data_IF_370398597545
#
_entry.id   IF_370398597545
#
_cell.length_a   1.000
_cell.length_b   1.000
_cell.length_c   1.000
_cell.angle_alpha   90.00
_cell.angle_beta   90.00
_cell.angle_gamma   90.00
#
_symmetry.space_group_name_H-M   'P 1'
#
loop_
_entity.id
_entity.type
_entity.pdbx_description
1 polymer ?
#
# COMPACT_ATOMS: atom_id res chain seq x y z
N UNK A 1 76.71 -37.30 51.78
CA UNK A 1 75.31 -36.65 52.68
C UNK A 1 74.57 -35.42 51.48
N UNK A 2 75.16 -35.03 50.56
CA UNK A 2 74.41 -34.13 49.74
C UNK A 2 73.64 -34.24 48.39
N UNK A 3 73.49 -35.72 48.39
CA UNK A 3 72.81 -36.10 46.48
C UNK A 3 71.43 -35.67 47.18
N UNK A 4 70.71 -35.78 48.13
CA UNK A 4 69.51 -36.06 48.29
C UNK A 4 68.51 -35.07 48.62
N UNK A 5 69.00 -33.98 48.99
CA UNK A 5 68.43 -32.77 49.28
C UNK A 5 68.87 -31.82 47.95
N UNK A 6 69.82 -31.87 47.31
CA UNK A 6 69.35 -31.30 45.82
C UNK A 6 68.33 -31.95 44.88
N UNK A 7 68.04 -32.84 44.88
CA UNK A 7 67.24 -33.53 44.38
C UNK A 7 65.55 -33.30 44.61
N UNK A 8 65.66 -32.93 45.93
CA UNK A 8 64.16 -32.53 46.40
C UNK A 8 63.97 -31.13 45.77
N UNK A 9 65.11 -30.26 45.97
CA UNK A 9 64.92 -29.17 45.73
C UNK A 9 64.26 -29.11 44.01
N UNK A 10 65.14 -29.60 43.46
CA UNK A 10 64.80 -29.63 41.63
C UNK A 10 63.04 -30.10 41.56
N UNK A 11 63.02 -31.38 42.66
CA UNK A 11 61.58 -31.56 42.01
C UNK A 11 60.34 -30.36 43.12
N UNK A 12 60.43 -29.90 43.74
CA UNK A 12 60.00 -28.60 44.25
C UNK A 12 59.95 -26.98 42.97
N UNK A 13 61.23 -27.57 42.45
CA UNK A 13 60.96 -26.31 40.95
C UNK A 13 60.11 -26.59 40.15
N UNK A 14 59.93 -27.97 39.70
CA UNK A 14 59.14 -28.35 38.58
C UNK A 14 57.71 -28.33 38.89
N UNK A 15 57.54 -28.20 40.03
CA UNK A 15 55.81 -28.48 40.54
C UNK A 15 55.31 -26.87 40.63
N UNK A 16 56.22 -25.81 40.78
CA UNK A 16 55.39 -24.64 40.81
C UNK A 16 55.63 -24.29 39.61
N UNK A 17 56.53 -24.46 38.16
CA UNK A 17 56.69 -24.01 37.03
C UNK A 17 55.62 -24.81 35.97
N UNK A 18 54.45 -26.05 36.51
CA UNK A 18 53.60 -26.58 36.04
C UNK A 18 52.32 -25.59 36.35
N UNK A 19 52.18 -24.89 37.35
CA UNK A 19 50.95 -23.90 36.84
C UNK A 19 50.75 -23.53 35.74
N UNK A 20 50.78 -24.12 35.05
CA UNK A 20 49.64 -23.59 33.62
C UNK A 20 48.60 -22.64 33.84
N UNK A 21 48.46 -21.58 33.08
CA UNK A 21 47.37 -20.72 33.29
C UNK A 21 45.85 -21.44 32.63
N UNK A 22 45.14 -21.71 33.98
CA UNK A 22 43.89 -22.23 33.42
C UNK A 22 43.19 -21.21 33.21
N UNK A 23 43.40 -20.93 32.00
CA UNK A 23 42.33 -19.79 31.72
C UNK A 23 40.91 -20.79 31.78
N UNK A 24 40.30 -21.07 32.85
CA UNK A 24 38.70 -21.07 32.30
C UNK A 24 38.13 -20.22 31.16
N UNK A 25 38.59 -21.23 29.85
CA UNK A 25 37.69 -20.63 29.08
C UNK A 25 35.60 -20.14 29.40
N UNK A 26 35.83 -18.37 29.50
CA UNK A 26 34.70 -17.98 29.85
C UNK A 26 33.66 -18.84 29.29
N UNK A 27 32.98 -20.04 29.69
CA UNK A 27 32.18 -20.30 28.84
C UNK A 27 30.74 -19.87 28.93
N UNK A 28 30.51 -18.35 28.42
CA UNK A 28 29.21 -18.07 28.62
C UNK A 28 28.20 -18.88 28.24
N UNK A 29 27.35 -19.19 28.38
CA UNK A 29 26.42 -20.04 28.18
C UNK A 29 25.15 -19.52 26.89
N UNK A 30 25.03 -19.79 26.15
CA UNK A 30 24.53 -20.03 24.92
C UNK A 30 23.06 -20.65 24.50
N UNK A 31 21.97 -20.34 23.98
CA UNK A 31 21.32 -21.26 23.64
C UNK A 31 21.20 -20.93 21.96
N UNK A 32 21.01 -22.44 21.35
CA UNK A 32 20.84 -21.97 19.78
C UNK A 32 19.14 -22.55 19.74
N UNK A 33 18.89 -21.23 18.63
CA UNK A 33 17.47 -21.56 17.93
C UNK A 33 17.53 -21.37 16.89
N UNK A 34 16.70 -22.97 16.50
CA UNK A 34 16.66 -22.84 14.88
C UNK A 34 15.54 -23.06 14.61
N UNK A 35 14.98 -22.59 12.83
CA UNK A 35 13.54 -22.65 13.01
C UNK A 35 14.12 -22.47 11.05
N UNK A 36 12.52 -22.33 11.04
CA UNK A 36 12.55 -22.34 9.16
C UNK A 36 11.38 -21.63 9.02
N UNK A 37 11.46 -20.69 8.06
CA UNK A 37 10.96 -19.63 6.81
C UNK A 37 10.11 -20.43 6.28
N UNK A 38 9.00 -20.11 6.16
CA UNK A 38 8.14 -20.86 5.16
C UNK A 38 7.49 -19.71 4.14
N UNK A 39 7.58 -19.70 2.86
CA UNK A 39 7.41 -19.12 1.94
C UNK A 39 6.26 -19.81 1.03
N UNK A 40 4.95 -19.06 0.23
CA UNK A 40 4.18 -19.37 -0.75
C UNK A 40 5.24 -20.19 -1.97
N UNK A 41 4.70 -21.29 -2.43
CA UNK A 41 5.18 -22.18 -3.43
C UNK A 41 5.63 -21.90 -4.30
N UNK A 42 7.05 -21.89 -5.17
CA UNK A 42 7.89 -21.10 -6.18
C UNK A 42 8.62 -20.11 -5.43
N UNK A 43 8.47 -19.42 -4.54
CA UNK A 43 9.23 -18.40 -3.62
C UNK A 43 10.76 -19.13 -2.67
N UNK A 44 11.70 -18.34 -3.23
CA UNK A 44 12.77 -18.12 -2.22
C UNK A 44 12.71 -17.23 -0.73
N UNK A 45 13.07 -18.10 0.15
CA UNK A 45 13.10 -17.05 1.51
C UNK A 45 14.54 -16.36 1.55
N UNK A 46 14.90 -16.22 0.66
CA UNK A 46 16.84 -16.09 0.63
C UNK A 46 16.74 -14.10 0.62
N UNK A 47 17.20 -13.59 1.46
CA UNK A 47 16.86 -12.30 2.25
C UNK A 47 16.32 -11.82 3.20
N UNK A 48 15.15 -12.99 3.67
CA UNK A 48 14.54 -12.39 4.57
C UNK A 48 15.33 -12.42 6.25
N UNK A 49 15.05 -11.41 6.57
CA UNK A 49 16.13 -11.43 8.37
C UNK A 49 15.22 -11.92 8.94
N UNK A 50 15.74 -12.49 10.21
CA UNK A 50 15.02 -12.31 11.56
C UNK A 50 15.56 -11.69 12.20
N UNK A 51 14.82 -11.44 13.08
CA UNK A 51 15.57 -10.37 14.34
C UNK A 51 14.68 -10.60 15.24
N UNK A 52 15.07 -10.68 17.13
CA UNK A 52 14.66 -10.79 18.19
C UNK A 52 14.02 -9.73 18.73
N UNK A 53 12.91 -9.52 18.76
CA UNK A 53 12.14 -8.26 19.84
C UNK A 53 12.82 -7.79 21.49
N UNK A 54 12.97 -6.64 21.29
CA UNK A 54 13.76 -6.17 22.12
C UNK A 54 15.53 -6.21 22.28
N UNK A 55 15.83 -6.83 21.28
CA UNK A 55 17.38 -7.25 21.25
C UNK A 55 17.77 -6.99 19.55
N UNK A 56 17.73 -5.56 19.52
CA UNK A 56 17.94 -5.20 18.29
C UNK A 56 19.23 -5.46 17.01
N UNK A 57 20.20 -5.84 18.19
CA UNK A 57 22.02 -6.74 17.65
C UNK A 57 21.43 -7.84 17.32
N UNK A 58 20.88 -8.85 17.46
CA UNK A 58 20.49 -10.09 17.42
C UNK A 58 19.49 -10.30 16.24
N UNK A 59 20.29 -10.88 15.35
CA UNK A 59 19.65 -10.99 13.94
C UNK A 59 20.25 -12.62 13.23
N UNK A 60 19.52 -13.02 12.46
CA UNK A 60 19.57 -14.07 11.49
C UNK A 60 19.09 -14.06 10.32
N UNK A 61 19.63 -14.42 8.79
CA UNK A 61 19.51 -14.73 7.64
C UNK A 61 18.49 -16.08 7.45
N UNK A 62 17.47 -16.13 6.86
CA UNK A 62 17.42 -16.95 6.45
C UNK A 62 17.82 -17.51 4.88
N UNK A 63 18.83 -18.89 5.12
CA UNK A 63 19.06 -19.79 3.95
C UNK A 63 17.76 -20.14 2.56
N UNK A 64 18.53 -20.44 1.43
CA UNK A 64 18.04 -20.91 0.51
C UNK A 64 16.19 -21.85 0.87
N UNK A 65 17.07 -22.76 1.85
CA UNK A 65 15.79 -23.44 2.06
C UNK A 65 14.74 -23.31 3.04
N UNK A 66 15.01 -22.16 3.75
CA UNK A 66 14.49 -21.08 4.80
C UNK A 66 14.87 -21.08 5.88
N UNK A 67 15.99 -22.37 6.63
CA UNK A 67 16.43 -22.38 7.73
C UNK A 67 17.12 -21.58 8.13
N UNK A 68 16.89 -21.16 9.32
CA UNK A 68 18.30 -19.67 10.60
C UNK A 68 18.60 -20.50 11.59
N UNK A 69 19.41 -19.95 12.82
CA UNK A 69 20.41 -19.85 13.68
C UNK A 69 19.99 -18.82 14.00
N UNK A 70 20.13 -18.71 15.44
CA UNK A 70 20.27 -17.40 16.00
C UNK A 70 20.59 -18.17 17.62
N UNK A 71 21.78 -17.82 17.60
CA UNK A 71 22.50 -17.55 19.21
C UNK A 71 21.95 -16.69 20.43
N UNK A 72 21.28 -17.04 21.52
CA UNK A 72 20.64 -16.11 22.89
C UNK A 72 21.22 -16.55 24.19
N UNK A 73 21.81 -15.32 24.70
CA UNK A 73 22.80 -15.43 25.64
C UNK A 73 21.83 -15.09 26.98
N UNK A 74 20.00 -15.80 27.06
CA UNK A 74 19.49 -15.27 27.78
C UNK A 74 18.33 -16.57 27.81
N UNK A 75 17.63 -17.17 28.88
CA UNK A 75 16.49 -18.02 29.03
C UNK A 75 15.60 -16.94 28.87
N UNK A 76 14.29 -17.36 28.24
CA UNK A 76 12.76 -16.93 28.81
C UNK A 76 12.05 -16.94 26.91
N UNK A 77 11.35 -16.34 27.14
CA UNK A 77 10.37 -16.10 26.00
C UNK A 77 10.48 -15.07 25.17
N UNK A 78 10.99 -15.20 23.63
CA UNK A 78 11.11 -14.78 23.23
C UNK A 78 10.45 -14.19 21.73
N UNK A 79 10.01 -13.67 20.86
CA UNK A 79 9.61 -12.97 19.75
C UNK A 79 10.35 -12.93 18.81
N UNK A 80 10.06 -13.80 17.87
CA UNK A 80 10.61 -13.86 16.37
C UNK A 80 10.46 -13.33 15.64
N UNK A 81 10.50 -12.07 15.11
CA UNK A 81 10.16 -11.50 13.85
C UNK A 81 10.81 -11.55 12.52
N UNK A 82 10.18 -11.89 11.54
CA UNK A 82 10.84 -12.39 10.37
C UNK A 82 10.31 -11.43 9.30
N UNK A 83 11.12 -10.80 8.36
CA UNK A 83 10.76 -9.61 7.16
C UNK A 83 11.61 -9.74 6.27
N UNK A 84 11.45 -9.64 5.04
CA UNK A 84 11.90 -9.16 3.95
C UNK A 84 11.55 -8.55 2.71
N UNK A 85 12.50 -8.14 1.53
CA UNK A 85 11.74 -6.97 0.60
C UNK A 85 10.81 -7.42 -0.29
N UNK A 86 10.57 -9.13 -0.26
CA UNK A 86 9.39 -9.67 -1.04
C UNK A 86 8.24 -10.20 -0.30
N UNK A 87 8.56 -10.47 1.07
CA UNK A 87 7.67 -10.87 1.83
C UNK A 87 6.85 -9.90 2.91
N UNK A 88 5.57 -10.27 3.30
CA UNK A 88 5.20 -9.22 4.83
C UNK A 88 5.73 -10.22 5.54
N UNK A 89 6.12 -9.04 6.45
CA UNK A 89 6.22 -9.58 8.02
C UNK A 89 5.57 -10.30 8.25
N UNK A 90 6.40 -11.58 9.16
CA UNK A 90 5.54 -12.76 10.01
C UNK A 90 6.53 -13.13 11.42
N UNK A 91 5.66 -13.18 12.77
CA UNK A 91 6.55 -13.34 13.68
C UNK A 91 5.97 -14.90 14.31
N UNK A 92 6.66 -15.13 15.29
CA UNK A 92 6.56 -15.97 16.23
C UNK A 92 7.10 -16.55 17.54
N UNK A 93 6.40 -17.05 18.31
CA UNK A 93 7.42 -16.83 19.77
C UNK A 93 8.26 -18.02 20.14
N UNK A 94 8.99 -18.02 20.62
CA UNK A 94 10.00 -19.12 21.55
C UNK A 94 10.46 -19.37 22.68
N UNK A 95 10.52 -20.21 23.12
CA UNK A 95 10.95 -20.46 24.82
C UNK A 95 12.06 -21.17 24.92
N UNK A 96 13.34 -20.14 25.37
CA UNK A 96 14.57 -20.63 25.41
C UNK A 96 15.30 -21.35 26.54
N UNK A 97 15.93 -21.99 26.83
CA UNK A 97 16.72 -22.02 27.82
C UNK A 97 18.44 -22.28 27.48
N UNK A 98 19.40 -21.52 28.56
CA UNK A 98 20.58 -21.39 27.88
C UNK A 98 21.14 -23.05 27.93
N UNK A 99 22.46 -23.38 27.63
CA UNK A 99 22.89 -24.54 26.64
C UNK A 99 21.96 -25.43 26.23
N UNK A 100 20.73 -24.71 25.31
CA UNK A 100 20.40 -26.11 24.85
C UNK A 100 20.24 -25.29 22.94
N UNK A 101 19.98 -26.64 22.18
CA UNK A 101 19.08 -26.53 20.96
C UNK A 101 17.56 -26.06 21.03
N UNK A 102 16.85 -25.27 20.86
CA UNK A 102 15.46 -24.86 20.60
C UNK A 102 15.40 -25.26 18.86
N UNK A 103 14.24 -26.09 18.73
CA UNK A 103 13.59 -25.50 17.65
C UNK A 103 12.15 -24.99 18.09
N UNK A 104 12.51 -23.52 16.83
CA UNK A 104 11.37 -22.63 17.06
C UNK A 104 10.51 -22.92 16.20
N UNK A 105 9.20 -22.78 16.27
CA UNK A 105 7.94 -22.73 15.10
C UNK A 105 8.10 -22.06 13.45
N UNK A 106 7.73 -23.17 12.80
CA UNK A 106 7.86 -22.04 11.68
C UNK A 106 7.28 -20.62 11.28
N UNK A 107 7.59 -19.80 10.73
CA UNK A 107 7.07 -18.85 10.99
C UNK A 107 7.19 -18.70 8.97
N UNK A 108 5.09 -18.76 8.88
CA UNK A 108 4.82 -18.31 7.62
C UNK A 108 4.72 -16.86 7.36
N UNK A 109 5.45 -16.33 6.04
CA UNK A 109 5.30 -15.18 4.96
C UNK A 109 4.54 -15.45 4.32
N UNK A 110 3.72 -14.41 3.85
CA UNK A 110 2.97 -14.25 2.37
C UNK A 110 3.49 -12.87 1.58
N UNK A 111 3.37 -13.68 0.27
CA UNK A 111 4.26 -12.56 -0.37
C UNK A 111 3.26 -11.68 -0.15
N UNK A 112 4.39 -9.93 -0.77
CA UNK A 112 4.06 -8.71 -0.72
C UNK A 112 2.87 -8.61 -1.80
N UNK A 113 1.78 -7.68 -1.76
CA UNK A 113 0.93 -6.97 -2.78
C UNK A 113 1.62 -5.92 -3.39
N UNK A 114 1.57 -6.14 -4.47
CA UNK A 114 1.66 -4.72 -5.04
C UNK A 114 0.72 -3.16 -4.32
N UNK A 115 1.55 -1.97 -4.15
CA UNK A 115 0.85 -1.12 -3.47
C UNK A 115 0.22 -1.16 -2.28
N UNK A 116 1.03 -2.74 -1.69
CA UNK A 116 0.45 -2.60 -0.51
C UNK A 116 1.91 -2.77 0.74
N UNK A 117 1.78 -2.65 2.15
CA UNK A 117 2.26 -3.20 2.76
C UNK A 117 1.74 -3.22 4.23
N UNK A 118 2.72 -4.17 5.00
CA UNK A 118 2.10 -4.92 6.77
C UNK A 118 3.22 -4.11 7.35
N UNK A 119 3.04 -3.64 8.18
CA UNK A 119 3.74 -2.93 9.23
C UNK A 119 3.59 -3.91 10.49
N UNK A 120 4.54 -3.89 11.71
CA UNK A 120 4.46 -4.61 12.79
C UNK A 120 4.68 -3.82 13.82
N UNK A 121 4.41 -3.88 14.98
CA UNK A 121 5.22 -3.59 16.04
C UNK A 121 5.20 -3.84 17.42
N UNK A 122 5.53 -4.40 18.47
CA UNK A 122 5.30 -5.04 19.25
C UNK A 122 5.27 -4.24 20.79
N UNK A 123 4.93 -4.60 21.71
CA UNK A 123 4.94 -4.36 23.30
C UNK A 123 6.21 -5.29 23.81
N UNK A 124 6.96 -5.83 23.08
CA UNK A 124 8.02 -6.47 23.48
C UNK A 124 9.30 -5.39 23.46
N UNK A 125 9.09 -4.75 21.93
CA UNK A 125 10.31 -4.47 21.76
C UNK A 125 10.44 -2.52 22.25
N UNK A 126 8.42 -1.90 22.82
CA UNK A 126 8.23 -0.93 23.68
C UNK A 126 7.95 -1.22 25.04
N UNK A 127 8.15 -1.72 25.75
CA UNK A 127 7.31 -2.04 26.68
C UNK A 127 6.63 -1.15 27.37
N UNK A 128 6.44 -0.07 27.41
CA UNK A 128 5.77 1.24 28.12
C UNK A 128 4.76 1.62 26.72
N UNK A 129 4.27 1.31 25.74
CA UNK A 129 3.50 1.52 24.65
C UNK A 129 2.55 0.67 24.94
N UNK A 130 1.46 1.81 25.03
CA UNK A 130 -0.17 1.76 25.38
C UNK A 130 -0.91 1.65 23.71
N UNK A 131 -0.55 2.29 22.41
CA UNK A 131 -0.99 2.34 21.30
C UNK A 131 -0.23 2.64 20.01
N UNK A 132 -0.14 2.02 18.81
CA UNK A 132 0.64 2.11 17.77
C UNK A 132 0.36 2.69 16.42
N UNK A 133 1.17 4.00 16.46
CA UNK A 133 0.87 4.45 14.81
C UNK A 133 2.14 4.26 13.87
N UNK A 134 1.56 4.12 12.59
CA UNK A 134 2.99 4.33 11.53
C UNK A 134 3.10 5.11 11.01
N UNK A 135 3.89 5.96 11.22
CA UNK A 135 4.28 7.68 10.37
C UNK A 135 5.07 7.69 9.28
N UNK A 136 4.53 7.76 7.96
CA UNK A 136 5.02 8.31 6.95
C UNK A 136 6.38 9.51 7.05
N UNK A 137 7.16 9.53 6.39
CA UNK A 137 8.37 10.65 6.03
C UNK A 137 8.32 11.23 4.69
N UNK A 138 8.82 9.82 4.27
CA UNK A 138 9.65 10.19 2.48
C UNK A 138 8.67 8.95 1.28
N UNK A 139 7.95 8.82 0.87
CA UNK A 139 7.28 10.26 0.81
C UNK A 139 5.76 10.16 1.54
N UNK A 140 5.63 11.17 1.74
CA UNK A 140 4.29 11.75 2.95
C UNK A 140 3.25 11.15 2.44
N UNK A 141 2.43 10.06 2.84
CA UNK A 141 0.73 9.74 3.07
C UNK A 141 -0.24 10.60 3.28
N UNK A 142 -1.45 10.38 2.29
CA UNK A 142 -2.38 11.00 3.53
C UNK A 142 -3.49 9.85 4.13
N UNK A 143 -4.08 9.65 5.35
CA UNK A 143 -3.18 10.83 6.37
C UNK A 143 -1.44 10.27 6.64
N UNK A 144 -0.99 11.42 7.16
CA UNK A 144 0.52 11.08 7.27
C UNK A 144 0.90 10.29 8.20
N UNK A 145 0.18 10.07 9.18
CA UNK A 145 0.08 9.41 10.42
C UNK A 145 -1.04 8.31 10.77
N UNK A 146 -0.98 6.72 10.89
CA UNK A 146 -2.19 5.65 10.83
C UNK A 146 -1.87 4.87 11.93
N UNK A 147 -2.86 4.64 12.73
CA UNK A 147 -2.83 3.94 13.99
C UNK A 147 -2.85 2.35 13.72
N UNK A 148 -2.18 1.97 14.28
CA UNK A 148 -2.33 0.10 14.42
C UNK A 148 -3.50 -1.03 15.45
N UNK A 149 -3.23 -1.70 14.96
CA UNK A 149 -4.15 -2.65 15.65
C UNK A 149 -3.79 -3.49 16.26
N UNK A 150 -3.83 -4.41 17.10
CA UNK A 150 -4.17 -5.85 18.00
C UNK A 150 -5.35 -6.43 18.77
N UNK A 151 -6.26 -6.48 17.67
CA UNK A 151 -7.38 -6.80 17.23
C UNK A 151 -8.02 -8.07 16.66
N UNK A 152 -7.14 -8.61 15.69
CA UNK A 152 -7.33 -9.36 14.83
C UNK A 152 -7.18 -9.12 13.42
N UNK A 153 -7.64 -7.64 13.13
CA UNK A 153 -7.60 -7.06 11.86
C UNK A 153 -6.62 -6.63 11.26
N UNK A 154 -6.46 -5.86 10.25
CA UNK A 154 -5.36 -4.91 9.26
C UNK A 154 -3.88 -5.98 9.27
N UNK A 155 -4.29 -7.52 9.37
CA UNK A 155 -3.01 -8.08 9.07
C UNK A 155 -2.61 -8.60 10.33
N UNK A 156 -3.52 -8.29 11.65
CA UNK A 156 -3.02 -8.91 12.84
C UNK A 156 -3.79 -10.46 13.33
N UNK A 157 -2.57 -11.15 13.47
CA UNK A 157 -2.83 -12.83 13.55
C UNK A 157 -3.78 -13.34 14.64
N UNK A 158 -3.28 -12.64 15.93
CA UNK A 158 -4.21 -12.61 16.98
C UNK A 158 -4.71 -11.84 17.83
N UNK A 159 -5.67 -11.09 18.43
CA UNK A 159 -6.07 -10.50 18.99
C UNK A 159 -5.84 -10.13 20.23
N UNK A 160 -4.98 -8.93 20.94
CA UNK A 160 -4.78 -8.74 22.35
C UNK A 160 -3.13 -9.34 22.67
N UNK A 161 -2.35 -10.23 21.84
CA UNK A 161 -1.15 -10.60 22.41
C UNK A 161 -0.09 -9.66 22.58
N UNK A 162 -0.25 -8.44 22.45
CA UNK A 162 0.91 -7.42 22.36
C UNK A 162 1.52 -7.11 21.12
N UNK A 163 0.85 -7.51 19.62
CA UNK A 163 1.41 -7.38 18.22
C UNK A 163 0.95 -6.30 17.50
N UNK A 164 0.87 -5.05 17.38
CA UNK A 164 -0.04 -4.76 16.70
C UNK A 164 0.53 -4.50 15.51
N UNK A 165 -0.65 -4.68 14.41
CA UNK A 165 -0.16 -4.58 13.30
C UNK A 165 -0.94 -3.03 12.39
N UNK A 166 -0.80 -3.41 11.07
CA UNK A 166 -1.55 -2.48 10.40
C UNK A 166 -1.32 -2.41 8.23
N UNK A 167 -2.05 -2.91 7.99
CA UNK A 167 -2.30 -3.25 6.56
C UNK A 167 -2.27 -1.79 5.98
N UNK A 168 -1.27 -1.06 5.09
CA UNK A 168 -1.99 -0.01 4.08
C UNK A 168 -1.98 -0.46 2.87
N UNK A 169 -3.18 0.36 2.01
CA UNK A 169 -3.36 -0.56 0.28
C UNK A 169 -2.57 1.23 -0.03
N UNK A 170 -2.89 0.87 -1.20
CA UNK A 170 -2.63 2.43 -2.63
C UNK A 170 -1.27 2.99 -2.09
N UNK A 171 -0.31 2.69 -1.74
CA UNK A 171 0.73 2.84 -1.12
C UNK A 171 1.31 3.24 -2.35
N UNK A 172 2.35 4.22 -2.63
CA UNK A 172 3.54 4.30 -3.17
C UNK A 172 4.63 3.63 -3.67
N UNK A 173 4.46 2.79 -5.12
CA UNK A 173 5.54 1.53 -5.22
C UNK A 173 7.22 2.52 -4.93
N UNK A 174 8.13 1.72 -4.63
CA UNK A 174 9.58 1.46 -4.23
C UNK A 174 9.71 1.88 -2.79
N UNK A 175 10.37 2.71 -2.56
CA UNK A 175 11.44 2.75 -1.35
C UNK A 175 10.57 3.58 -0.57
N UNK A 176 10.36 3.93 1.00
CA UNK A 176 9.63 4.29 1.38
C UNK A 176 10.14 3.85 2.70
N UNK A 177 10.43 5.58 3.55
CA UNK A 177 10.86 6.23 4.65
C UNK A 177 9.82 6.15 5.63
N UNK A 178 9.34 5.67 7.04
CA UNK A 178 8.97 5.76 7.83
C UNK A 178 9.25 5.32 9.08
N UNK A 179 8.49 5.92 10.43
CA UNK A 179 8.68 5.75 11.66
C UNK A 179 7.35 5.33 12.65
N UNK A 180 8.09 4.80 13.59
CA UNK A 180 6.91 4.21 14.66
C UNK A 180 6.39 5.28 15.84
N UNK A 181 5.17 5.81 15.86
CA UNK A 181 5.03 6.26 16.76
C UNK A 181 4.38 6.00 17.41
N UNK A 182 4.34 5.53 18.86
CA UNK A 182 3.76 5.43 20.26
C UNK A 182 3.26 6.04 21.34
N UNK A 183 2.10 5.91 22.31
CA UNK A 183 1.94 6.30 23.30
C UNK A 183 2.69 6.20 24.72
N UNK A 184 2.61 6.38 25.52
CA UNK A 184 3.16 5.39 26.74
C UNK A 184 2.24 5.72 27.52
N UNK A 185 2.08 5.06 28.99
CA UNK A 185 1.06 5.19 29.87
C UNK A 185 0.94 6.56 30.46
N UNK A 186 1.95 7.09 30.60
CA UNK A 186 1.92 8.35 31.60
C UNK A 186 1.62 9.75 30.25
N UNK A 187 1.15 9.05 28.86
CA UNK A 187 0.26 9.89 27.83
C UNK A 187 1.13 10.32 26.89
N UNK A 188 2.44 10.14 27.04
CA UNK A 188 3.47 11.06 26.23
C UNK A 188 3.56 10.50 24.62
N UNK A 189 3.87 10.90 23.61
CA UNK A 189 3.71 10.39 22.40
C UNK A 189 5.89 10.11 22.08
N UNK A 190 5.70 9.33 22.08
CA UNK A 190 7.30 9.06 21.20
C UNK A 190 7.48 8.70 20.05
N UNK A 191 8.17 8.55 19.18
CA UNK A 191 8.97 8.44 17.75
C UNK A 191 10.08 7.69 17.52
N UNK A 192 10.31 6.36 16.87
CA UNK A 192 11.59 5.74 17.04
C UNK A 192 11.34 5.18 15.57
N UNK A 193 12.43 4.44 15.59
CA UNK A 193 12.59 3.85 14.20
C UNK A 193 11.96 2.26 14.36
N UNK A 194 11.88 1.66 13.62
CA UNK A 194 11.27 0.16 13.66
C UNK A 194 12.30 -1.11 13.54
N UNK A 195 12.53 -1.59 15.20
CA UNK A 195 13.58 -2.10 14.62
C UNK A 195 13.84 -3.43 13.83
N UNK A 196 12.80 -3.65 13.55
CA UNK A 196 12.17 -4.56 12.47
C UNK A 196 12.29 -4.08 10.84
N UNK A 197 12.86 -3.39 10.62
CA UNK A 197 12.20 -2.41 9.49
C UNK A 197 13.79 -3.16 8.19
N UNK A 198 13.26 -3.38 6.93
CA UNK A 198 13.48 -3.68 6.30
C UNK A 198 15.06 -3.14 5.73
N UNK A 199 15.37 -1.66 5.48
CA UNK A 199 16.18 -1.05 5.80
C UNK A 199 16.76 -0.34 6.69
N UNK A 200 17.66 0.78 6.24
CA UNK A 200 17.63 2.25 6.96
C UNK A 200 18.57 2.94 5.75
N UNK A 201 17.34 3.96 5.30
CA UNK A 201 17.57 5.17 4.99
C UNK A 201 17.72 6.72 5.44
N UNK A 202 18.92 7.38 5.29
CA UNK A 202 18.44 8.88 6.10
C UNK A 202 18.24 8.62 7.45
N UNK A 203 18.60 8.19 8.36
CA UNK A 203 18.83 7.52 9.55
C UNK A 203 16.79 6.65 10.21
N UNK A 204 16.24 6.64 9.05
CA UNK A 204 14.61 6.59 8.88
C UNK A 204 14.87 4.91 9.03
N UNK A 205 13.44 4.38 8.98
CA UNK A 205 12.85 2.59 9.06
C UNK A 205 12.65 3.03 7.23
N UNK A 206 12.97 2.12 6.99
CA UNK A 206 12.33 1.33 5.13
C UNK A 206 12.29 0.78 5.09
N UNK A 207 10.58 0.84 4.08
CA UNK A 207 10.40 -0.84 3.53
C UNK A 207 9.85 -0.11 1.78
N UNK A 208 10.43 -1.22 0.99
CA UNK A 208 10.31 -1.46 0.11
C UNK A 208 8.62 -1.89 -0.39
N UNK A 209 8.15 -1.19 -1.59
CA UNK A 209 6.61 -1.66 -1.64
C UNK A 209 6.79 -1.95 -3.06
N UNK A 210 6.47 -2.82 -3.19
CA UNK A 210 6.71 -3.52 -4.35
C UNK A 210 6.32 -2.65 -5.49
N UNK A 211 6.34 -2.75 -6.76
CA UNK A 211 6.10 -2.43 -8.35
C UNK A 211 5.81 -3.40 -9.01
N UNK A 212 4.23 -3.11 -9.77
CA UNK A 212 3.88 -3.72 -10.83
C UNK A 212 4.35 -3.62 -12.14
N UNK A 213 4.00 -4.17 -12.98
CA UNK A 213 4.77 -4.02 -14.34
C UNK A 213 2.81 -3.89 -15.37
N UNK A 214 2.12 -3.98 -14.66
CA UNK A 214 0.65 -3.60 -15.11
C UNK A 214 -0.40 -2.75 -13.59
N UNK A 215 -0.96 -1.98 -14.11
CA UNK A 215 -1.58 -1.07 -13.22
C UNK A 215 -3.10 -1.17 -13.45
N UNK A 216 -4.07 -1.69 -12.48
CA UNK A 216 -5.44 -1.96 -12.27
C UNK A 216 -5.94 -1.10 -11.42
N UNK A 217 -7.13 -0.82 -12.16
CA UNK A 217 -8.22 -0.12 -11.24
C UNK A 217 -9.22 -1.22 -10.98
N UNK A 218 -9.92 -1.24 -10.01
CA UNK A 218 -10.94 -2.64 -9.64
C UNK A 218 -11.88 -1.35 -8.25
N UNK A 219 -12.71 -1.55 -8.75
CA UNK A 219 -14.28 -0.88 -8.10
C UNK A 219 -15.71 -1.25 -8.46
N UNK A 220 -16.60 -0.35 -7.35
CA UNK A 220 -18.06 -1.32 -7.88
C UNK A 220 -18.75 0.36 -8.33
N UNK A 221 -19.74 0.36 -8.98
CA UNK A 221 -20.76 1.19 -9.13
C UNK A 221 -22.01 0.96 -8.43
N UNK A 222 -22.63 2.09 -7.92
CA UNK A 222 -24.26 2.20 -7.88
C UNK A 222 -24.30 3.44 -8.54
N UNK A 223 -25.82 3.22 -8.37
CA UNK A 223 -27.02 4.76 -8.41
C UNK A 223 -28.03 4.73 -7.87
N UNK A 224 -28.76 6.00 -7.91
CA UNK A 224 -30.07 6.20 -7.26
C UNK A 224 -31.28 5.34 -7.85
N UNK A 225 -31.06 4.70 -8.57
CA UNK A 225 -31.99 3.19 -8.72
C UNK A 225 -31.89 2.03 -8.43
N UNK A 226 -32.75 1.80 -7.89
CA UNK A 226 -33.41 0.15 -7.36
C UNK A 226 -33.00 -0.80 -8.48
N UNK A 227 -32.35 -1.67 -8.12
CA UNK A 227 -32.25 -3.12 -9.24
C UNK A 227 -31.70 -2.36 -10.61
N UNK A 228 -30.41 -1.67 -10.76
CA UNK A 228 -29.56 -1.63 -12.31
C UNK A 228 -28.89 -2.59 -12.92
N UNK A 229 -29.72 -2.83 -14.15
CA UNK A 229 -28.35 -3.77 -14.56
C UNK A 229 -26.99 -2.91 -15.44
N UNK A 230 -26.00 -2.62 -14.54
CA UNK A 230 -24.87 -1.83 -14.44
C UNK A 230 -23.97 -2.45 -15.76
N UNK A 231 -24.67 -3.97 -16.87
CA UNK A 231 -23.61 -3.73 -17.64
C UNK A 231 -24.10 -2.94 -19.06
N UNK A 232 -24.88 -1.88 -18.97
CA UNK A 232 -25.10 -0.68 -19.57
C UNK A 232 -24.30 0.01 -19.81
N UNK A 233 -23.29 0.17 -18.75
CA UNK A 233 -22.36 1.48 -18.44
C UNK A 233 -20.99 1.13 -18.88
N UNK A 234 -20.50 1.84 -19.89
CA UNK A 234 -19.09 1.98 -20.42
C UNK A 234 -18.23 2.62 -19.72
N UNK A 235 -17.20 1.65 -18.77
CA UNK A 235 -15.92 2.34 -18.57
C UNK A 235 -14.93 2.84 -19.45
N UNK A 236 -14.52 3.81 -19.58
CA UNK A 236 -13.48 4.03 -20.58
C UNK A 236 -12.32 5.20 -19.84
N UNK A 237 -10.86 5.17 -20.55
CA UNK A 237 -9.62 5.80 -20.05
C UNK A 237 -9.26 6.37 -21.03
N UNK A 238 -8.17 7.49 -21.15
CA UNK A 238 -7.02 7.79 -22.11
C UNK A 238 -7.59 8.15 -23.21
N UNK A 239 -8.97 9.20 -23.11
CA UNK A 239 -9.93 9.62 -24.50
C UNK A 239 -10.74 8.61 -25.35
N UNK A 240 -10.75 7.76 -24.24
CA UNK A 240 -11.68 6.55 -24.75
C UNK A 240 -11.35 5.43 -25.66
N UNK A 241 -9.62 5.80 -25.78
CA UNK A 241 -8.97 4.46 -26.31
C UNK A 241 -9.26 3.15 -25.82
N UNK A 242 -9.52 3.04 -24.55
CA UNK A 242 -9.43 1.81 -24.27
C UNK A 242 -11.06 1.96 -23.32
N UNK A 243 -11.73 0.59 -23.41
CA UNK A 243 -13.18 1.35 -22.91
C UNK A 243 -13.11 -0.50 -22.29
N UNK A 244 -14.19 -0.80 -21.09
CA UNK A 244 -15.05 -1.72 -20.77
C UNK A 244 -16.74 -1.34 -20.64
N UNK A 245 -17.66 -2.65 -20.58
CA UNK A 245 -18.83 -2.65 -19.93
C UNK A 245 -18.66 -3.04 -18.30
N UNK A 246 -19.35 -2.32 -17.48
CA UNK A 246 -19.10 -3.08 -16.57
C UNK A 246 -19.81 -4.38 -16.12
N UNK A 247 -19.60 -4.89 -15.40
CA UNK A 247 -20.21 -6.68 -14.64
C UNK A 247 -21.71 -6.04 -14.65
N UNK A 248 -22.77 -6.96 -13.73
CA UNK A 248 -24.18 -6.90 -14.16
C UNK A 248 -24.57 -6.09 -12.63
N UNK A 249 -23.32 -6.45 -11.90
CA UNK A 249 -23.45 -5.68 -10.54
C UNK A 249 -22.97 -4.88 -10.05
N UNK A 250 -22.18 -4.12 -11.48
CA UNK A 250 -21.36 -2.91 -11.01
C UNK A 250 -19.78 -3.41 -10.88
N UNK A 251 -19.50 -4.01 -10.47
CA UNK A 251 -18.15 -4.28 -10.03
C UNK A 251 -16.96 -4.04 -11.85
N UNK A 252 -15.93 -3.80 -11.99
CA UNK A 252 -15.70 -4.13 -12.85
C UNK A 252 -14.24 -4.31 -12.28
N UNK A 253 -13.06 -4.47 -13.26
CA UNK A 253 -11.59 -4.27 -12.85
C UNK A 253 -10.82 -4.40 -13.89
N UNK A 254 -10.33 -3.21 -14.27
CA UNK A 254 -9.70 -2.28 -15.52
C UNK A 254 -8.32 -2.33 -15.76
N UNK A 255 -7.67 -2.58 -16.33
CA UNK A 255 -6.05 -2.08 -16.73
C UNK A 255 -5.97 -0.96 -17.12
N UNK A 256 -5.23 -0.43 -16.62
CA UNK A 256 -4.66 1.26 -16.88
C UNK A 256 -3.59 0.87 -17.57
N UNK A 257 -2.89 2.27 -18.06
CA UNK A 257 -1.40 1.94 -18.51
C UNK A 257 -0.88 4.15 -18.93
N UNK A 258 -0.23 3.94 -17.67
CA UNK A 258 -0.09 5.40 -17.37
C UNK A 258 0.89 5.26 -16.25
N UNK A 259 1.90 6.63 -15.80
CA UNK A 259 2.11 6.97 -14.54
C UNK A 259 2.11 8.75 -14.30
N UNK A 260 0.61 8.42 -13.60
CA UNK A 260 0.14 9.78 -13.14
C UNK A 260 -1.35 9.95 -12.65
N UNK A 261 -1.74 11.19 -12.80
CA UNK A 261 -3.31 11.50 -13.00
C UNK A 261 -3.96 10.88 -14.29
N UNK A 262 -4.83 10.01 -14.00
CA UNK A 262 -5.63 9.06 -15.08
C UNK A 262 -6.78 10.04 -14.25
N UNK A 263 -7.78 9.45 -15.73
CA UNK A 263 -9.59 9.73 -15.00
C UNK A 263 -10.38 8.23 -15.45
N UNK A 264 -10.49 7.85 -14.67
CA UNK A 264 -12.42 6.66 -15.00
C UNK A 264 -13.53 7.71 -15.33
N UNK A 265 -13.73 7.67 -16.64
CA UNK A 265 -15.28 7.63 -16.96
C UNK A 265 -16.29 6.72 -17.11
N UNK A 266 -17.06 7.15 -17.05
CA UNK A 266 -18.31 6.07 -16.37
C UNK A 266 -19.18 7.03 -17.38
N UNK A 267 -20.21 6.20 -18.61
CA UNK A 267 -21.02 6.62 -19.45
C UNK A 267 -22.17 5.89 -19.43
N UNK A 268 -23.35 6.19 -19.87
CA UNK A 268 -24.24 5.27 -20.62
C UNK A 268 -25.29 6.16 -20.88
N UNK A 269 -26.14 5.81 -22.04
CA UNK A 269 -27.60 6.62 -22.35
C UNK A 269 -28.67 6.72 -20.93
N UNK A 270 -28.59 6.15 -20.30
CA UNK A 270 -29.53 5.69 -18.81
C UNK A 270 -28.94 6.35 -17.58
N UNK A 271 -27.30 6.72 -17.59
CA UNK A 271 -26.72 7.47 -16.28
C UNK A 271 -26.29 8.60 -17.10
N UNK A 272 -26.55 9.87 -16.14
CA UNK A 272 -25.19 10.69 -16.25
C UNK A 272 -23.74 10.20 -16.42
N UNK A 273 -23.09 11.24 -17.35
CA UNK A 273 -21.34 10.74 -17.62
C UNK A 273 -20.64 11.47 -15.44
N UNK A 274 -19.83 10.13 -15.66
CA UNK A 274 -18.93 10.77 -14.36
C UNK A 274 -17.51 10.57 -14.44
N UNK A 275 -16.79 11.25 -14.25
CA UNK A 275 -15.46 11.02 -14.45
C UNK A 275 -14.69 11.09 -13.03
N UNK A 276 -14.16 10.41 -12.83
CA UNK A 276 -13.03 10.30 -11.09
C UNK A 276 -11.91 10.24 -11.70
N UNK A 277 -10.75 11.20 -10.89
CA UNK A 277 -9.58 11.80 -10.97
C UNK A 277 -9.08 9.82 -10.11
N UNK A 278 -8.11 9.57 -10.47
CA UNK A 278 -7.32 8.41 -10.16
C UNK A 278 -5.65 8.87 -10.02
N UNK A 279 -5.15 8.55 -9.08
CA UNK A 279 -3.42 8.67 -9.36
C UNK A 279 -2.95 7.23 -9.29
N UNK A 280 -2.39 6.90 -10.39
CA UNK A 280 -1.69 6.02 -11.01
C UNK A 280 -0.57 6.31 -10.36
N UNK A 281 0.16 7.20 -9.88
CA UNK A 281 1.81 7.66 -9.95
C UNK A 281 1.94 6.43 -8.71
N UNK A 282 0.75 6.47 -7.91
CA UNK A 282 1.60 5.61 -6.69
C UNK A 282 0.90 3.62 -6.69
N UNK A 283 0.15 3.68 -7.48
CA UNK A 283 -0.62 2.50 -7.20
C UNK A 283 -0.15 1.63 -8.70
N UNK A 284 -0.47 0.24 -8.53
CA UNK A 284 -0.81 -0.68 -9.70
C UNK A 284 -1.84 -1.24 -9.16
N UNK A 285 -2.41 -1.46 -8.42
CA UNK A 285 -4.02 -1.41 -8.25
C UNK A 285 -4.65 -1.18 -7.22
N UNK A 286 -5.62 -0.21 -8.04
CA UNK A 286 -5.97 0.74 -7.42
C UNK A 286 -7.51 0.68 -6.80
N UNK A 287 -7.75 0.44 -5.55
CA UNK A 287 -9.16 0.50 -5.00
C UNK A 287 -10.02 1.55 -4.85
N UNK A 288 -10.66 1.61 -6.08
CA UNK A 288 -11.68 2.82 -6.13
C UNK A 288 -12.89 2.83 -5.28
N UNK A 289 -13.15 3.97 -4.57
CA UNK A 289 -14.23 3.92 -3.98
C UNK A 289 -15.33 3.71 -4.22
N UNK A 290 -16.28 3.11 -3.55
CA UNK A 290 -17.87 3.24 -4.69
C UNK A 290 -18.41 4.47 -5.02
N UNK A 291 -18.32 3.91 -6.24
CA UNK A 291 -19.23 5.63 -7.16
C UNK A 291 -20.45 5.48 -7.37
N UNK A 292 -21.30 6.31 -6.83
CA UNK A 292 -22.00 6.63 -7.36
C UNK A 292 -22.10 7.30 -8.82
N UNK A 293 -23.08 7.08 -9.23
CA UNK A 293 -23.82 7.68 -10.54
C UNK A 293 -25.24 7.75 -10.48
N UNK A 294 -25.47 9.08 -11.69
CA UNK A 294 -26.87 9.74 -11.13
C UNK A 294 -27.59 8.92 -12.75
N UNK A 295 -29.00 8.11 -12.23
CA UNK A 295 -29.60 8.62 -12.99
C UNK A 295 -30.39 9.96 -14.34
N UNK A 296 -30.24 9.65 -15.42
CA UNK A 296 -30.67 10.81 -16.60
C UNK A 296 -32.10 10.93 -15.80
N UNK A 297 -32.62 12.12 -15.78
CA UNK A 297 -33.83 12.54 -15.72
C UNK A 297 -34.37 13.03 -16.83
N UNK A 298 -35.95 13.20 -16.88
CA UNK A 298 -36.23 13.92 -18.21
C UNK A 298 -36.04 15.32 -18.46
N UNK A 299 -34.94 15.61 -19.58
CA UNK A 299 -34.68 17.10 -20.14
C UNK A 299 -33.56 16.90 -19.70
N UNK A 300 -33.02 16.43 -18.72
CA UNK A 300 -31.19 16.51 -18.28
C UNK A 300 -30.54 16.00 -19.10
N UNK A 301 -29.30 17.06 -19.42
CA UNK A 301 -28.39 16.35 -20.15
C UNK A 301 -26.77 17.06 -19.80
N UNK A 302 -26.26 16.30 -18.78
CA UNK A 302 -24.72 16.12 -18.32
C UNK A 302 -23.58 15.95 -19.51
N UNK A 303 -23.11 17.48 -19.66
CA UNK A 303 -21.32 17.14 -20.37
C UNK A 303 -20.44 17.13 -19.54
N UNK A 304 -19.32 16.14 -19.84
CA UNK A 304 -17.98 16.35 -18.82
C UNK A 304 -16.49 16.16 -20.01
N UNK A 305 -16.13 18.11 -19.93
CA UNK A 305 -14.73 17.30 -20.54
C UNK A 305 -13.05 17.10 -19.63
N UNK A 306 -12.83 16.49 -19.69
CA UNK A 306 -11.70 16.15 -18.81
C UNK A 306 -10.01 16.78 -19.37
N UNK A 307 -9.50 17.74 -18.77
CA UNK A 307 -8.89 18.54 -19.27
C UNK A 307 -7.72 17.92 -19.56
N UNK A 308 -7.26 17.01 -18.88
CA UNK A 308 -5.86 15.76 -19.12
C UNK A 308 -6.15 15.53 -20.61
N UNK A 309 -6.99 15.24 -21.47
CA UNK A 309 -7.13 14.67 -22.49
C UNK A 309 -6.70 15.40 -23.94
N UNK A 310 -6.62 16.84 -23.36
CA UNK A 310 -6.44 17.67 -24.34
C UNK A 310 -5.10 18.60 -24.29
N UNK A 311 -4.60 18.96 -25.59
CA UNK A 311 -3.31 20.38 -25.41
C UNK A 311 -4.12 21.65 -24.79
N UNK A 312 -3.78 22.42 -24.28
CA UNK A 312 -4.25 23.89 -23.91
C UNK A 312 -5.57 23.91 -23.83
N UNK A 313 -6.25 23.68 -22.64
CA UNK A 313 -7.37 23.45 -21.93
C UNK A 313 -7.75 25.11 -21.73
N UNK A 314 -8.55 25.99 -22.02
CA UNK A 314 -8.49 27.62 -21.21
C UNK A 314 -9.83 28.01 -21.68
N UNK A 315 -10.63 28.21 -20.42
CA UNK A 315 -12.00 28.58 -20.93
C UNK A 315 -13.13 27.96 -21.44
N UNK A 316 -13.02 26.70 -21.56
CA UNK A 316 -13.57 25.45 -22.00
C UNK A 316 -14.99 25.70 -22.07
N UNK A 317 -15.58 25.69 -23.42
CA UNK A 317 -17.27 25.54 -23.98
C UNK A 317 -17.94 24.68 -24.74
N UNK A 318 -19.01 24.66 -24.36
CA UNK A 318 -19.50 23.21 -25.26
C UNK A 318 -20.44 24.20 -26.08
N UNK A 319 -20.95 23.32 -27.27
CA UNK A 319 -21.70 24.00 -28.53
C UNK A 319 -22.64 22.90 -29.15
N UNK A 320 -23.71 22.68 -29.18
CA UNK A 320 -24.78 21.96 -30.04
C UNK A 320 -26.39 22.08 -29.90
N UNK A 321 -26.76 21.16 -30.93
CA UNK A 321 -28.22 21.28 -31.78
C UNK A 321 -28.78 21.93 -30.07
N UNK A 322 -28.95 21.17 -29.08
CA UNK A 322 -29.98 21.64 -27.98
C UNK A 322 -29.62 22.91 -27.18
N UNK A 323 -28.93 24.14 -27.41
CA UNK A 323 -28.92 25.17 -27.56
C UNK A 323 -28.83 26.09 -28.93
N UNK A 324 -28.45 25.89 -30.08
CA UNK A 324 -28.01 26.30 -30.95
C UNK A 324 -25.96 26.57 -31.14
N UNK A 325 -25.78 25.83 -32.27
CA UNK A 325 -24.46 26.26 -32.90
C UNK A 325 -23.86 27.81 -32.57
N UNK A 326 -23.99 28.62 -32.54
CA UNK A 326 -24.14 29.74 -32.75
C UNK A 326 -24.12 30.64 -30.80
N UNK A 327 -23.98 29.72 -30.37
CA UNK A 327 -24.13 29.72 -28.52
C UNK A 327 -23.29 29.10 -27.48
N UNK A 328 -22.01 28.98 -27.66
CA UNK A 328 -21.20 28.32 -26.46
C UNK A 328 -21.90 28.52 -25.00
N UNK A 329 -21.85 27.42 -24.42
CA UNK A 329 -22.28 27.28 -22.87
C UNK A 329 -20.21 26.84 -22.02
N UNK A 330 -20.44 28.08 -20.82
CA UNK A 330 -19.28 27.20 -20.19
C UNK A 330 -19.44 26.28 -19.75
N UNK A 331 -18.38 25.68 -19.39
CA UNK A 331 -18.06 24.18 -18.73
C UNK A 331 -17.35 24.64 -17.37
N UNK A 332 -17.42 23.92 -16.46
CA UNK A 332 -17.12 24.24 -14.80
C UNK A 332 -16.07 23.32 -14.18
N UNK A 333 -15.39 23.75 -13.66
CA UNK A 333 -14.53 22.96 -12.24
C UNK A 333 -14.40 23.59 -11.43
N UNK A 334 -15.43 23.81 -10.74
CA UNK A 334 -15.76 24.62 -9.44
C UNK A 334 -16.90 24.12 -8.58
N UNK A 335 -17.20 22.60 -8.49
CA UNK A 335 -17.96 22.24 -7.74
C UNK A 335 -19.86 22.57 -7.85
N UNK A 336 -20.00 23.12 -9.11
CA UNK A 336 -21.79 23.92 -9.56
C UNK A 336 -21.54 23.03 -10.96
N UNK A 337 -23.01 23.27 -10.87
CA UNK A 337 -23.28 23.29 -12.29
C UNK A 337 -22.61 21.54 -13.14
N UNK A 338 -22.94 20.77 -11.95
CA UNK A 338 -23.05 19.20 -11.63
C UNK A 338 -21.73 18.68 -12.03
N UNK A 339 -21.10 19.97 -11.63
CA UNK A 339 -19.27 19.20 -10.80
C UNK A 339 -19.05 18.60 -9.19
N UNK A 340 -18.76 17.50 -9.96
CA UNK A 340 -18.45 17.09 -8.39
C UNK A 340 -17.23 17.37 -7.00
N UNK A 341 -16.25 17.78 -7.68
CA UNK A 341 -15.49 18.50 -6.91
C UNK A 341 -14.36 19.78 -7.87
N UNK A 342 -13.95 20.91 -7.31
CA UNK A 342 -13.33 21.64 -8.05
C UNK A 342 -12.13 21.60 -7.94
N UNK A 343 -11.30 22.21 -8.63
CA UNK A 343 -10.42 21.79 -9.27
C UNK A 343 -9.48 20.92 -9.47
N UNK A 344 -10.38 19.30 -9.77
CA UNK A 344 -10.17 18.28 -10.33
C UNK A 344 -9.54 18.30 -11.47
N UNK A 345 -9.87 19.27 -12.84
CA UNK A 345 -9.78 18.84 -14.00
C UNK A 345 -10.83 18.25 -15.07
N UNK A 346 -11.78 18.30 -14.07
CA UNK A 346 -12.90 17.93 -14.66
C UNK A 346 -13.50 18.90 -15.11
N UNK A 347 -13.92 19.29 -16.15
CA UNK A 347 -15.44 20.41 -16.67
C UNK A 347 -16.50 19.89 -16.88
N UNK A 348 -17.60 20.39 -15.97
CA UNK A 348 -18.88 20.33 -16.42
C UNK A 348 -19.90 20.88 -16.53
N UNK A 349 -21.16 20.59 -16.99
CA UNK A 349 -22.13 21.27 -17.25
C UNK A 349 -23.79 20.56 -17.07
N UNK A 350 -24.52 20.67 -16.64
CA UNK A 350 -25.23 20.40 -16.43
C UNK A 350 -26.91 21.15 -17.06
N UNK A 351 -27.26 20.53 -18.35
CA UNK A 351 -28.63 21.50 -18.76
C UNK A 351 -30.19 20.45 -18.15
N UNK A 352 -30.94 21.89 -17.86
CA UNK A 352 -32.24 21.49 -17.55
C UNK A 352 -33.39 21.66 -18.75
N UNK A 353 -34.31 21.01 -19.10
CA UNK A 353 -35.01 21.59 -19.86
C UNK A 353 -35.13 21.46 -21.34
N UNK A 354 -34.24 20.67 -21.52
CA UNK A 354 -33.98 20.60 -22.74
C UNK A 354 -34.90 18.93 -23.72
N UNK A 355 -35.51 19.53 -24.71
CA UNK A 355 -36.75 18.44 -24.88
C UNK A 355 -35.99 17.04 -24.97
N UNK A 356 -37.06 15.92 -25.13
CA UNK A 356 -36.08 14.27 -25.44
C UNK A 356 -35.78 14.40 -26.85
N UNK A 357 -34.84 13.76 -26.95
CA UNK A 357 -34.23 13.54 -28.05
C UNK A 357 -33.02 13.33 -28.02
N UNK A 358 -32.14 13.00 -29.59
CA UNK A 358 -30.18 12.89 -29.67
C UNK A 358 -30.29 14.15 -30.57
N UNK A 359 -28.76 14.68 -29.57
CA UNK A 359 -28.17 15.87 -29.89
C UNK A 359 -27.05 15.53 -30.05
N UNK A 360 -26.86 16.38 -31.38
CA UNK A 360 -25.20 16.79 -31.79
C UNK A 360 -24.18 17.85 -30.98
N UNK A 361 -23.10 17.73 -30.68
CA UNK A 361 -22.41 18.38 -29.46
C UNK A 361 -20.95 18.31 -29.89
N UNK A 362 -20.03 19.42 -29.38
CA UNK A 362 -18.36 19.66 -29.53
C UNK A 362 -18.13 20.46 -28.37
N UNK A 363 -16.87 20.26 -28.08
CA UNK A 363 -16.35 21.24 -26.84
C UNK A 363 -15.38 21.95 -27.59
N UNK A 364 -15.39 23.30 -27.80
CA UNK A 364 -14.12 24.38 -27.79
C UNK A 364 -13.60 24.50 -26.53
N UNK A 365 -12.03 23.89 -26.37
CA UNK A 365 -11.37 23.64 -25.35
C UNK A 365 -10.38 25.16 -25.41
N UNK A 366 -10.32 25.58 -26.25
CA UNK A 366 -9.82 27.17 -26.23
C UNK A 366 -10.83 28.24 -27.34
N UNK A 367 -10.03 29.31 -27.52
CA UNK A 367 -10.60 30.28 -28.17
C UNK A 367 -10.70 29.70 -29.53
N UNK A 368 -9.71 28.62 -30.29
CA UNK A 368 -9.49 28.23 -31.56
C UNK A 368 -9.93 26.08 -32.02
N UNK A 369 -10.09 25.91 -30.94
CA UNK A 369 -10.06 24.81 -31.20
C UNK A 369 -11.35 23.94 -30.71
N UNK A 370 -11.53 23.45 -31.45
CA UNK A 370 -13.34 22.38 -31.59
C UNK A 370 -12.90 21.21 -31.52
N UNK A 371 -13.16 20.22 -30.58
CA UNK A 371 -12.84 18.86 -30.89
C UNK A 371 -14.32 18.09 -30.10
N UNK A 372 -14.10 16.55 -30.57
CA UNK A 372 -15.27 16.11 -30.16
C UNK A 372 -15.15 15.42 -28.50
N UNK A 373 -15.82 14.94 -27.54
CA UNK A 373 -15.98 14.29 -26.89
C UNK A 373 -15.66 12.87 -27.26
N UNK A 374 -13.95 12.59 -26.65
CA UNK A 374 -13.52 11.08 -26.66
C UNK A 374 -14.16 10.15 -25.82
N UNK A 375 -15.62 10.71 -24.77
CA UNK A 375 -16.45 10.01 -24.02
C UNK A 375 -17.83 9.60 -24.75
N UNK A 376 -18.14 10.23 -26.05
CA UNK A 376 -19.28 10.08 -26.39
C UNK A 376 -20.16 8.95 -26.17
N UNK A 377 -21.48 9.23 -26.08
CA UNK A 377 -22.69 7.99 -26.58
C UNK A 377 -22.72 7.35 -27.39
N UNK A 378 -22.66 7.93 -28.68
CA UNK A 378 -22.36 8.05 -29.72
C UNK A 378 -21.65 8.89 -31.14
N UNK A 379 -21.45 8.99 -31.96
CA UNK A 379 -21.00 9.92 -32.73
C UNK A 379 -21.05 9.75 -34.46
N UNK A 380 -20.74 10.56 -35.23
CA UNK A 380 -20.49 10.79 -36.48
C UNK A 380 -19.17 11.52 -36.55
N UNK A 381 -18.27 11.55 -37.76
CA UNK A 381 -17.23 11.93 -38.29
C UNK A 381 -16.72 13.36 -37.95
N UNK A 382 -17.75 14.08 -37.77
CA UNK A 382 -17.56 15.95 -36.68
C UNK A 382 -18.23 15.98 -35.84
N UNK A 383 -19.04 15.60 -35.31
CA UNK A 383 -19.88 15.84 -33.86
C UNK A 383 -19.82 14.12 -32.58
N UNK A 384 -19.91 14.85 -31.36
CA UNK A 384 -20.42 13.68 -30.83
C UNK A 384 -21.89 13.95 -30.48
N UNK A 385 -22.35 12.89 -30.15
CA UNK A 385 -24.10 13.00 -29.61
C UNK A 385 -24.24 12.43 -28.38
N UNK A 386 -25.14 13.01 -28.09
CA UNK A 386 -26.16 12.61 -26.42
C UNK A 386 -27.48 12.46 -26.89
N UNK A 387 -27.77 11.84 -25.76
CA UNK A 387 -29.24 10.79 -25.56
C UNK A 387 -30.18 11.85 -24.73
N UNK A 388 -31.21 12.40 -24.66
CA UNK A 388 -32.09 13.16 -23.92
C UNK A 388 -32.98 12.53 -23.16
N UNK A 389 -33.46 12.14 -22.22
CA UNK A 389 -34.83 11.73 -21.81
C UNK A 389 -36.16 12.25 -22.00
#
# INVERSE_FOLDING_TARGET
MMKKTLMALLLLFVAITSGGCIQEALVVPVAVVNGKIIVPPGQVPLGVKITVAGMPSVSAYAGDSGKYSIELRKSGRFLLVARGRDFDVGYAWVDVELEKAVDAPGISLSGKIVGEALWIASIVDFPDATSFSVKSIDPVWSPASSTMYDDGSHGDLLANDGIYTLRLTNLTTGSQQYSLEYKTSGGDTKTESDPHKENTRNNNSEIYILESTVKLARGYVTSDLNSVDYSEVKLATKKGSRSMYLNTDGGYSFAMEGNGREYLVFRSPNFHIRAIPIDLSTVTLYDVPTTTISSKRGGELKVVLVASDFADVSNPTVVGSFKGWSNPQALYDDATHGDDAAGDGVYTCLFTGIAPGTYEYAFNINSNNQVKDPYQESGNSTYSIIEVK
#
